data_IF_921086910448
#
_entry.id   IF_921086910448
#
_cell.length_a   1.000
_cell.length_b   1.000
_cell.length_c   1.000
_cell.angle_alpha   90.00
_cell.angle_beta   90.00
_cell.angle_gamma   90.00
#
_symmetry.space_group_name_H-M   'P 1'
#
loop_
_entity.id
_entity.type
_entity.pdbx_description
1 polymer ?
#
# COMPACT_ATOMS: atom_id res chain seq x y z
N UNK A 1 31.16 -16.26 -0.96
CA UNK A 1 31.29 -15.79 0.34
C UNK A 1 30.72 -16.58 2.04
N UNK A 2 32.51 -16.18 2.53
CA UNK A 2 32.27 -17.05 3.25
C UNK A 2 31.60 -16.00 4.47
N UNK A 3 30.65 -15.88 5.53
CA UNK A 3 30.17 -15.53 6.56
C UNK A 3 31.08 -14.12 7.27
N UNK A 4 32.15 -14.38 7.99
CA UNK A 4 33.23 -13.36 8.01
C UNK A 4 33.29 -12.37 7.04
N UNK A 5 33.78 -12.95 5.98
CA UNK A 5 34.14 -12.04 4.39
C UNK A 5 32.61 -10.88 4.00
N UNK A 6 31.31 -11.11 4.66
CA UNK A 6 30.53 -10.75 4.19
C UNK A 6 30.52 -9.67 5.47
N UNK A 7 30.53 -10.49 6.86
CA UNK A 7 30.22 -9.72 8.01
C UNK A 7 31.43 -8.03 7.83
N UNK A 8 32.51 -8.39 6.96
CA UNK A 8 33.65 -7.32 6.64
C UNK A 8 33.31 -6.32 6.06
N UNK A 9 32.68 -6.65 5.18
CA UNK A 9 32.06 -6.03 3.56
C UNK A 9 30.71 -5.06 4.13
N UNK A 10 30.34 -5.88 4.90
CA UNK A 10 28.72 -4.92 5.81
C UNK A 10 29.07 -3.88 6.52
N UNK A 11 30.54 -3.93 7.47
CA UNK A 11 31.05 -3.35 8.35
C UNK A 11 31.28 -2.01 7.20
N UNK A 12 32.30 -1.99 6.44
CA UNK A 12 33.18 -1.25 5.29
C UNK A 12 32.19 -0.45 4.52
N UNK A 13 30.93 -1.02 4.73
CA UNK A 13 30.34 -0.20 3.09
C UNK A 13 29.18 0.53 4.13
N UNK A 14 28.82 0.31 5.52
CA UNK A 14 28.50 0.80 6.54
C UNK A 14 29.66 2.74 6.80
N UNK A 15 30.83 2.08 6.76
CA UNK A 15 31.98 3.06 7.58
C UNK A 15 31.56 4.16 6.16
N UNK A 16 31.59 3.67 4.73
CA UNK A 16 31.60 4.49 3.67
C UNK A 16 30.47 4.99 3.05
N UNK A 17 29.15 4.53 4.03
CA UNK A 17 28.30 5.21 3.78
C UNK A 17 28.11 6.76 4.80
N UNK A 18 28.94 6.78 5.86
CA UNK A 18 29.39 7.98 6.10
C UNK A 18 29.98 8.86 6.14
N UNK A 19 30.58 8.62 4.63
CA UNK A 19 32.00 9.52 3.85
C UNK A 19 31.22 10.59 3.65
N UNK A 20 32.06 11.56 3.54
CA UNK A 20 31.31 12.83 3.04
C UNK A 20 31.79 12.83 1.28
N UNK A 21 32.11 11.97 0.80
CA UNK A 21 32.04 11.71 -1.06
C UNK A 21 31.02 11.38 -1.16
N UNK A 22 29.92 11.61 -1.85
CA UNK A 22 28.30 11.29 -2.42
C UNK A 22 28.97 10.02 -3.18
N UNK A 23 29.97 9.78 -3.86
CA UNK A 23 30.61 8.54 -4.54
C UNK A 23 30.84 7.13 -3.89
N UNK A 24 31.66 7.54 -3.36
CA UNK A 24 31.69 6.41 -1.99
C UNK A 24 30.69 6.31 -1.26
N UNK A 25 29.29 7.13 -0.52
CA UNK A 25 28.54 6.63 0.19
C UNK A 25 27.45 5.67 -0.96
N UNK A 26 27.26 6.28 -2.56
CA UNK A 26 26.55 5.32 -3.49
C UNK A 26 27.04 4.47 -3.61
N UNK A 27 28.22 3.80 -3.67
CA UNK A 27 29.12 2.41 -4.43
C UNK A 27 28.55 1.55 -2.97
N UNK A 28 28.74 2.40 -1.10
CA UNK A 28 28.66 1.36 -0.22
C UNK A 28 27.01 1.28 -0.38
N UNK A 29 25.81 1.63 -0.65
CA UNK A 29 24.68 1.75 -0.60
C UNK A 29 24.13 0.71 -1.53
N UNK A 30 24.70 1.00 -2.65
CA UNK A 30 24.68 -0.15 -3.86
C UNK A 30 25.00 -1.68 -3.49
N UNK A 31 26.07 -1.49 -2.66
CA UNK A 31 26.49 -3.01 -2.31
C UNK A 31 25.70 -3.21 -1.03
N UNK A 32 25.14 -2.45 -0.25
CA UNK A 32 24.01 -3.12 0.61
C UNK A 32 22.64 -3.22 0.32
N UNK A 33 22.54 -2.58 -0.97
CA UNK A 33 20.90 -3.51 -1.76
C UNK A 33 21.35 -5.05 -2.12
N UNK A 34 22.40 -4.86 -3.09
CA UNK A 34 22.57 -6.06 -3.68
C UNK A 34 22.71 -7.00 -2.00
N UNK A 35 23.33 -6.99 -1.12
CA UNK A 35 23.75 -7.86 -0.21
C UNK A 35 22.65 -8.11 0.45
N UNK A 36 21.07 -7.57 0.95
CA UNK A 36 19.83 -7.25 1.69
C UNK A 36 19.57 -7.86 0.88
N UNK A 37 18.85 -7.97 -0.54
CA UNK A 37 18.30 -8.67 -1.34
C UNK A 37 18.29 -9.97 -1.52
N UNK A 38 19.52 -10.27 -1.59
CA UNK A 38 20.36 -12.17 -1.52
C UNK A 38 19.30 -13.24 -0.79
N UNK A 39 19.24 -12.61 0.46
CA UNK A 39 18.91 -13.65 1.66
C UNK A 39 18.62 -13.25 3.09
N UNK A 40 17.64 -13.79 3.46
CA UNK A 40 17.51 -13.52 4.72
C UNK A 40 18.39 -13.24 5.82
N UNK A 41 19.69 -14.52 6.23
CA UNK A 41 20.95 -14.25 6.53
C UNK A 41 21.32 -13.16 6.55
N UNK A 42 21.73 -12.75 5.22
CA UNK A 42 22.13 -11.34 4.96
C UNK A 42 21.90 -9.95 5.50
N UNK A 43 20.24 -9.97 5.72
CA UNK A 43 19.55 -8.78 6.35
C UNK A 43 19.19 -9.25 7.48
N UNK A 44 19.42 -10.34 8.30
CA UNK A 44 19.92 -10.19 9.54
C UNK A 44 21.15 -9.75 10.42
N UNK A 45 22.02 -10.37 9.37
CA UNK A 45 23.91 -9.79 9.47
C UNK A 45 23.67 -8.15 9.77
N UNK A 46 23.13 -7.79 8.48
CA UNK A 46 22.99 -5.96 8.37
C UNK A 46 22.38 -5.51 9.86
N UNK A 47 21.11 -6.00 10.16
CA UNK A 47 20.53 -5.55 11.54
C UNK A 47 21.16 -6.17 12.41
N UNK A 48 21.63 -7.04 12.98
CA UNK A 48 22.72 -7.36 13.84
C UNK A 48 23.68 -6.27 14.10
N UNK A 49 24.61 -5.94 13.22
CA UNK A 49 25.31 -4.85 13.28
C UNK A 49 24.79 -3.08 13.74
N UNK A 50 25.51 -2.92 14.93
CA UNK A 50 25.48 -1.93 16.14
C UNK A 50 25.79 -0.67 15.11
N UNK A 51 24.98 0.48 15.02
CA UNK A 51 24.88 1.94 14.07
C UNK A 51 24.22 1.43 12.62
N UNK A 52 24.05 0.72 12.31
CA UNK A 52 23.33 0.05 11.24
C UNK A 52 22.25 0.95 10.62
N UNK A 53 21.02 0.42 11.60
CA UNK A 53 19.62 1.36 11.47
C UNK A 53 20.05 3.01 11.62
N UNK A 54 21.10 3.59 12.56
CA UNK A 54 21.17 5.06 12.75
C UNK A 54 21.76 5.76 11.31
N UNK A 55 22.42 4.93 10.65
CA UNK A 55 23.46 4.83 9.69
C UNK A 55 22.45 5.03 8.60
N UNK A 56 21.62 4.31 8.79
CA UNK A 56 20.48 4.30 6.99
C UNK A 56 19.47 5.23 7.24
N UNK A 57 19.36 5.63 8.57
CA UNK A 57 18.29 6.71 8.99
C UNK A 57 18.67 8.37 8.47
N UNK A 58 20.25 8.24 8.80
CA UNK A 58 20.78 9.52 8.73
C UNK A 58 20.87 9.86 7.32
N UNK A 59 21.16 8.59 6.75
CA UNK A 59 21.46 8.77 4.66
C UNK A 59 20.26 9.10 4.01
N UNK A 60 19.19 8.77 4.54
CA UNK A 60 17.62 9.39 4.40
C UNK A 60 17.52 11.18 4.62
N UNK A 61 18.37 11.47 5.41
CA UNK A 61 18.16 13.38 5.36
C UNK A 61 19.00 13.87 4.36
N UNK A 62 19.80 12.67 3.88
CA UNK A 62 20.40 13.64 2.33
C UNK A 62 19.61 14.07 1.62
N UNK A 63 20.91 15.12 1.04
CA UNK A 63 20.14 15.70 -0.12
C UNK A 63 19.75 15.20 -1.39
N UNK A 64 20.46 14.50 -1.48
CA UNK A 64 20.63 13.44 -2.60
C UNK A 64 19.04 12.23 -3.14
N UNK A 65 18.99 12.26 -4.12
CA UNK A 65 17.69 11.79 -4.40
C UNK A 65 17.63 10.14 -4.68
N UNK A 66 19.17 10.48 -5.01
CA UNK A 66 19.71 8.63 -5.16
C UNK A 66 19.93 7.75 -4.39
N UNK A 67 20.71 8.66 -3.33
CA UNK A 67 20.71 8.24 -1.78
C UNK A 67 19.77 7.50 -1.08
N UNK A 68 18.91 8.56 -1.04
CA UNK A 68 17.90 8.36 -0.46
C UNK A 68 16.88 7.19 -0.91
N UNK A 69 16.80 6.79 -2.59
CA UNK A 69 16.08 5.70 -2.78
C UNK A 69 16.25 4.20 -3.06
N UNK A 70 18.04 4.69 -2.53
CA UNK A 70 19.21 3.16 -2.04
C UNK A 70 18.76 2.99 -0.97
N UNK A 71 18.55 3.92 0.31
CA UNK A 71 18.38 3.73 1.58
C UNK A 71 17.41 3.06 1.56
N UNK A 72 16.18 3.79 1.18
CA UNK A 72 14.43 3.14 1.09
C UNK A 72 14.70 1.68 0.92
N UNK A 73 15.37 1.20 -0.08
CA UNK A 73 15.27 0.08 -0.80
C UNK A 73 15.99 -1.01 0.63
N UNK A 74 17.13 -0.41 1.22
CA UNK A 74 17.68 -1.56 2.04
C UNK A 74 16.29 -1.26 3.19
N UNK A 75 15.89 -0.22 3.82
CA UNK A 75 15.09 -0.59 4.51
C UNK A 75 13.74 -1.37 4.02
N UNK A 76 13.43 -1.12 3.31
CA UNK A 76 12.66 -2.43 2.31
C UNK A 76 12.63 -3.42 2.75
N UNK A 77 13.61 -3.84 1.94
CA UNK A 77 14.61 -5.12 2.29
C UNK A 77 14.49 -5.92 3.59
N UNK A 78 15.16 -5.25 4.43
CA UNK A 78 15.26 -5.22 5.79
C UNK A 78 13.89 -5.91 6.94
N UNK A 79 12.80 -4.87 6.10
CA UNK A 79 11.45 -5.07 6.48
C UNK A 79 10.92 -6.24 6.68
N UNK A 80 11.33 -6.96 5.12
CA UNK A 80 11.08 -8.22 5.00
C UNK A 80 11.46 -9.54 5.91
N UNK A 81 12.43 -8.93 7.26
CA UNK A 81 12.04 -9.95 8.33
C UNK A 81 11.04 -8.86 9.44
N UNK A 82 10.27 -10.37 9.82
CA UNK A 82 9.45 -10.04 10.68
C UNK A 82 9.91 -9.12 12.20
N UNK A 83 11.33 -9.42 12.64
CA UNK A 83 11.68 -9.88 13.75
C UNK A 83 12.28 -7.56 13.66
N UNK A 84 12.80 -7.40 12.77
CA UNK A 84 12.60 -5.80 12.16
C UNK A 84 11.48 -4.95 12.39
N UNK A 85 10.27 -5.67 11.93
CA UNK A 85 9.03 -4.82 11.48
C UNK A 85 8.79 -3.55 12.65
N UNK A 86 9.59 -4.02 13.96
CA UNK A 86 8.89 -3.34 15.20
C UNK A 86 9.86 -2.00 15.63
N UNK A 87 11.34 -2.57 15.37
CA UNK A 87 12.65 -1.39 15.71
C UNK A 87 12.56 -0.85 14.21
N UNK A 88 11.80 -0.96 13.11
CA UNK A 88 11.73 0.12 12.11
C UNK A 88 10.32 1.02 12.06
N UNK A 89 9.71 1.07 13.03
CA UNK A 89 8.53 1.65 13.21
C UNK A 89 8.45 2.90 14.60
N UNK A 90 9.74 2.95 14.80
CA UNK A 90 9.26 4.44 15.95
C UNK A 90 8.46 5.51 14.76
N UNK A 91 8.36 6.48 15.84
CA UNK A 91 8.24 7.86 15.16
C UNK A 91 8.45 8.63 13.69
N UNK A 92 9.71 8.65 14.31
CA UNK A 92 10.38 9.51 13.53
C UNK A 92 10.72 8.54 11.99
N UNK A 93 11.06 7.54 11.87
CA UNK A 93 10.76 7.22 10.80
C UNK A 93 9.62 7.00 10.53
N UNK A 94 7.97 7.20 10.89
CA UNK A 94 6.64 7.07 10.06
C UNK A 94 6.97 8.07 9.51
N UNK A 95 7.62 9.28 10.04
CA UNK A 95 7.35 10.99 9.62
C UNK A 95 7.76 11.08 8.57
N UNK A 96 9.36 10.59 7.99
CA UNK A 96 10.34 10.29 7.21
C UNK A 96 9.56 9.74 5.96
N UNK A 97 8.46 8.25 6.12
CA UNK A 97 8.47 7.23 5.13
C UNK A 97 7.34 8.55 4.61
N UNK A 98 5.95 9.46 5.63
CA UNK A 98 5.17 9.92 5.43
C UNK A 98 5.51 11.07 4.59
N UNK A 99 6.86 11.71 4.59
CA UNK A 99 7.11 12.86 3.68
C UNK A 99 7.77 12.31 2.25
N UNK A 100 8.16 10.78 1.99
CA UNK A 100 8.58 10.30 0.56
C UNK A 100 6.87 9.92 0.11
N UNK A 101 5.84 10.07 0.77
CA UNK A 101 4.33 9.64 0.24
C UNK A 101 4.04 11.51 -0.46
N UNK A 102 4.33 12.46 0.73
CA UNK A 102 3.62 13.81 0.44
C UNK A 102 4.04 14.34 -0.74
N UNK A 103 5.23 14.34 -0.69
CA UNK A 103 6.52 15.16 -1.58
C UNK A 103 7.70 14.11 -2.12
N UNK A 104 7.30 12.98 -2.90
CA UNK A 104 8.26 11.83 -3.19
C UNK A 104 9.52 13.01 -4.43
N UNK A 105 10.50 12.70 -4.17
CA UNK A 105 11.72 12.96 -4.78
C UNK A 105 11.82 12.20 -5.88
N UNK A 106 11.20 11.16 -6.00
CA UNK A 106 11.23 10.53 -7.23
C UNK A 106 9.85 9.74 -7.43
N UNK A 107 9.26 9.05 -8.54
CA UNK A 107 8.22 8.05 -7.88
C UNK A 107 8.65 6.72 -7.79
N UNK A 108 9.58 7.09 -7.43
CA UNK A 108 10.53 5.34 -7.40
C UNK A 108 10.70 5.03 -5.95
N UNK A 109 10.72 6.43 -5.60
CA UNK A 109 11.15 6.58 -4.11
C UNK A 109 9.79 6.40 -3.47
N UNK A 110 8.67 7.14 -3.84
CA UNK A 110 7.03 7.11 -3.40
C UNK A 110 7.17 5.37 -3.44
N UNK A 111 6.77 4.55 -4.23
CA UNK A 111 6.72 3.32 -4.93
C UNK A 111 7.13 2.27 -3.55
N UNK A 112 8.90 2.32 -3.60
CA UNK A 112 9.48 2.06 -2.11
C UNK A 112 9.34 2.34 -0.83
N UNK A 113 8.62 3.76 -0.37
CA UNK A 113 8.26 3.99 1.00
C UNK A 113 6.87 3.51 1.12
N UNK A 114 5.76 3.39 0.09
CA UNK A 114 4.48 2.99 0.28
C UNK A 114 4.54 0.71 0.35
N UNK A 115 5.65 0.30 -0.46
CA UNK A 115 6.16 -0.90 -0.28
C UNK A 115 6.63 -1.29 1.32
N UNK A 116 7.26 -0.20 1.57
CA UNK A 116 7.81 -0.33 3.07
C UNK A 116 6.99 -0.05 4.26
N UNK A 117 6.02 0.84 4.51
CA UNK A 117 5.11 1.15 5.12
C UNK A 117 3.83 -0.46 4.69
N UNK A 118 3.40 -0.71 3.50
CA UNK A 118 2.73 -2.07 3.30
C UNK A 118 3.58 -3.35 4.59
N UNK A 119 4.90 -3.49 3.99
CA UNK A 119 5.68 -4.94 4.60
C UNK A 119 5.50 -4.01 6.04
N UNK A 120 6.01 -3.24 6.63
CA UNK A 120 5.70 -2.66 8.37
C UNK A 120 4.48 -2.92 9.11
N UNK A 121 2.84 -2.27 8.09
CA UNK A 121 2.05 -2.65 8.20
C UNK A 121 1.18 -4.04 8.41
N UNK A 122 1.85 -5.40 8.29
CA UNK A 122 1.73 -6.64 8.06
C UNK A 122 2.14 -6.50 9.37
N UNK A 123 2.47 -6.26 10.65
CA UNK A 123 2.95 -6.64 11.96
C UNK A 123 1.97 -5.53 12.48
N UNK A 124 0.36 -6.57 13.20
CA UNK A 124 -0.48 -5.68 13.53
C UNK A 124 -0.11 -4.79 14.29
N UNK A 125 1.04 -4.49 15.35
CA UNK A 125 0.90 -3.85 16.46
C UNK A 125 1.76 -2.36 15.83
N UNK A 126 1.90 -2.38 14.46
CA UNK A 126 2.33 -1.17 14.02
C UNK A 126 1.15 -0.14 13.31
N UNK A 127 0.21 -0.91 13.07
CA UNK A 127 -1.34 -0.46 12.42
C UNK A 127 -1.55 0.78 13.15
N UNK A 128 -1.57 0.76 14.30
CA UNK A 128 -2.04 1.88 14.93
C UNK A 128 -1.17 2.89 14.82
N UNK A 129 0.26 2.74 15.20
CA UNK A 129 1.53 4.08 14.89
C UNK A 129 1.11 4.75 13.74
N UNK A 130 0.97 4.00 12.59
CA UNK A 130 1.02 4.83 11.25
C UNK A 130 -0.29 5.82 11.36
N UNK A 131 -1.47 5.08 12.10
CA UNK A 131 -2.67 5.71 12.04
C UNK A 131 -2.70 7.19 13.12
N UNK A 132 -1.85 6.96 13.96
CA UNK A 132 -1.25 8.31 15.12
C UNK A 132 -0.73 9.18 14.12
N UNK A 133 0.27 8.95 13.46
CA UNK A 133 1.08 9.65 12.44
C UNK A 133 0.76 10.43 11.25
N UNK A 134 -0.89 9.87 11.24
CA UNK A 134 -1.38 10.65 10.22
C UNK A 134 -1.37 10.02 8.37
N UNK A 135 -0.33 8.54 8.40
CA UNK A 135 0.10 8.13 7.47
C UNK A 135 -1.26 8.05 6.39
N UNK A 136 -2.81 7.69 6.94
CA UNK A 136 -3.44 7.10 6.35
C UNK A 136 -3.75 8.52 5.48
N UNK A 137 -4.03 9.64 5.84
CA UNK A 137 -3.99 10.73 5.47
C UNK A 137 -3.57 11.24 4.41
N UNK A 138 -2.08 11.12 4.68
CA UNK A 138 -1.20 10.80 4.11
C UNK A 138 -1.31 10.10 2.44
N UNK A 139 -1.66 9.19 2.29
CA UNK A 139 -2.09 8.12 1.70
C UNK A 139 -3.52 8.48 1.02
N UNK A 140 -4.35 8.71 1.20
CA UNK A 140 -5.37 8.96 0.47
C UNK A 140 -5.06 10.34 0.37
N UNK A 141 -4.70 11.00 0.32
CA UNK A 141 -4.17 12.63 -0.45
C UNK A 141 -3.24 12.29 -1.90
N UNK A 142 -2.36 11.08 -1.76
CA UNK A 142 -1.12 10.83 -2.78
C UNK A 142 -2.48 9.72 -3.70
N UNK A 143 -2.79 8.95 -3.45
CA UNK A 143 -3.74 8.27 -4.37
C UNK A 143 -4.24 9.21 -4.58
N UNK A 144 -5.17 10.37 -4.22
CA UNK A 144 -6.00 11.45 -4.96
C UNK A 144 -5.75 12.11 -6.19
N UNK A 145 -4.28 12.79 -6.03
CA UNK A 145 -3.27 12.89 -6.77
C UNK A 145 -2.75 12.53 -7.76
N UNK A 146 -2.67 11.28 -7.85
CA UNK A 146 -1.58 10.53 -9.06
C UNK A 146 -2.27 9.66 -9.43
N UNK A 147 -2.06 9.15 -10.50
CA UNK A 147 -2.18 7.76 -11.76
C UNK A 147 -0.81 7.59 -11.61
N UNK A 148 0.00 7.55 -11.07
CA UNK A 148 1.78 7.90 -10.79
C UNK A 148 1.74 6.38 -11.02
N UNK A 149 2.81 5.58 -11.13
CA UNK A 149 3.31 4.35 -11.06
C UNK A 149 3.19 3.50 -9.88
N UNK A 150 3.30 4.90 -8.87
CA UNK A 150 3.23 3.79 -7.54
C UNK A 150 1.64 4.18 -6.55
N UNK A 151 0.77 3.76 -7.79
CA UNK A 151 -1.25 4.11 -7.06
C UNK A 151 -1.31 2.78 -6.52
N UNK A 152 -0.43 1.73 -7.46
CA UNK A 152 -0.98 0.45 -6.55
C UNK A 152 -0.37 0.14 -5.41
N UNK A 153 0.74 0.28 -4.74
CA UNK A 153 1.87 0.52 -3.58
C UNK A 153 1.07 1.21 -3.01
N UNK A 154 0.67 2.55 -3.20
CA UNK A 154 -0.07 2.99 -2.03
C UNK A 154 -1.47 2.59 -1.58
N UNK A 155 -2.13 1.99 -2.44
CA UNK A 155 -3.28 1.56 -2.22
C UNK A 155 -3.23 0.31 -1.41
N UNK A 156 -2.05 -1.00 -1.87
CA UNK A 156 -1.64 -2.15 -0.97
C UNK A 156 -1.33 -1.41 0.36
N UNK A 157 -0.67 -0.67 0.33
CA UNK A 157 -0.12 -0.11 1.76
C UNK A 157 -1.77 0.40 2.71
N UNK A 158 -2.69 1.56 2.09
CA UNK A 158 -4.03 1.73 2.96
C UNK A 158 -4.56 0.46 3.11
N UNK A 159 -4.92 -0.93 2.07
CA UNK A 159 -5.57 -1.56 2.81
C UNK A 159 -5.05 -2.56 3.91
N UNK A 160 -3.36 -2.75 3.64
CA UNK A 160 -3.00 -3.34 5.27
C UNK A 160 -3.29 -2.23 6.56
N UNK A 161 -2.99 -1.01 6.47
CA UNK A 161 -3.39 -0.10 7.21
C UNK A 161 -4.78 -0.18 7.82
N UNK A 162 -5.35 -0.02 7.12
CA UNK A 162 -7.15 0.22 7.14
C UNK A 162 -7.68 -1.43 8.10
N UNK A 163 -7.09 -2.55 7.72
CA UNK A 163 -6.87 -3.95 8.73
C UNK A 163 -7.57 -3.66 10.13
N UNK A 164 -6.45 -2.21 10.71
CA UNK A 164 -6.86 -2.42 12.03
C UNK A 164 -8.18 -1.43 12.06
N UNK A 165 -9.36 -1.81 12.51
CA UNK A 165 -10.50 -1.05 12.93
C UNK A 165 -10.47 0.81 12.72
N UNK A 166 -9.48 0.81 14.11
CA UNK A 166 -9.34 2.85 14.59
C UNK A 166 -8.50 3.31 12.79
N UNK A 167 -7.93 2.73 12.17
CA UNK A 167 -7.78 3.33 10.92
C UNK A 167 -8.94 3.37 9.84
N UNK A 168 -9.62 2.56 9.67
CA UNK A 168 -10.99 2.80 8.96
C UNK A 168 -11.14 4.36 9.36
N UNK A 169 -11.96 4.50 10.33
CA UNK A 169 -12.11 5.65 10.85
C UNK A 169 -11.51 6.98 10.66
N UNK A 170 -10.36 6.56 10.23
CA UNK A 170 -9.50 7.73 10.49
C UNK A 170 -9.30 8.10 8.53
N UNK A 171 -9.24 7.20 8.12
CA UNK A 171 -10.04 6.88 6.42
C UNK A 171 -11.05 7.20 5.76
N UNK A 172 -11.51 7.28 6.63
CA UNK A 172 -13.42 7.27 6.50
C UNK A 172 -13.21 9.07 6.26
N UNK A 173 -13.09 9.46 7.38
CA UNK A 173 -12.78 10.63 8.10
C UNK A 173 -11.77 11.93 6.57
N UNK A 174 -10.97 11.11 6.21
CA UNK A 174 -9.88 12.05 5.40
C UNK A 174 -10.31 11.66 4.03
N UNK A 175 -11.86 11.20 3.87
CA UNK A 175 -12.33 11.28 2.43
C UNK A 175 -11.88 10.02 1.85
N UNK A 176 -11.32 8.98 1.99
CA UNK A 176 -11.36 7.97 1.37
C UNK A 176 -12.18 7.41 0.64
N UNK A 177 -13.66 7.33 1.15
CA UNK A 177 -14.89 6.78 0.40
C UNK A 177 -14.91 7.38 -1.10
N UNK A 178 -14.87 8.88 -1.23
CA UNK A 178 -15.15 9.53 -2.54
C UNK A 178 -13.70 9.44 -3.64
N UNK A 179 -12.90 9.36 -3.20
CA UNK A 179 -11.19 9.19 -3.96
C UNK A 179 -11.25 7.90 -4.19
N UNK A 180 -11.65 6.49 -3.65
CA UNK A 180 -11.85 5.37 -4.31
C UNK A 180 -12.97 4.89 -5.17
N UNK A 181 -13.96 5.65 -4.81
CA UNK A 181 -14.75 4.91 -5.99
C UNK A 181 -14.67 6.16 -7.32
N UNK A 182 -13.91 7.61 -7.31
CA UNK A 182 -13.28 7.78 -8.32
C UNK A 182 -12.28 6.89 -9.53
N UNK A 183 -11.48 6.68 -8.01
CA UNK A 183 -10.61 5.25 -9.23
C UNK A 183 -11.18 4.27 -9.76
N UNK A 184 -12.21 3.42 -9.00
CA UNK A 184 -12.68 2.68 -9.72
C UNK A 184 -13.52 2.79 -11.19
N UNK A 185 -14.39 4.41 -10.89
CA UNK A 185 -14.86 4.23 -12.45
C UNK A 185 -14.04 4.82 -13.38
N UNK A 186 -12.29 5.30 -12.73
CA UNK A 186 -11.62 5.88 -14.00
C UNK A 186 -10.95 4.20 -14.47
N UNK A 187 -10.77 3.39 -13.36
CA UNK A 187 -10.08 2.06 -14.27
C UNK A 187 -10.72 1.23 -14.81
N UNK A 188 -12.04 1.67 -15.30
CA UNK A 188 -12.74 0.91 -16.09
C UNK A 188 -12.39 1.85 -17.72
N UNK A 189 -12.43 2.86 -17.84
CA UNK A 189 -11.84 3.62 -19.14
C UNK A 189 -10.26 3.41 -19.52
N UNK A 190 -9.49 3.38 -19.14
CA UNK A 190 -7.85 2.96 -19.28
C UNK A 190 -6.95 1.82 -19.06
N UNK A 191 -7.76 0.74 -18.61
CA UNK A 191 -7.01 -1.00 -18.44
C UNK A 191 -5.55 -1.02 -17.43
N UNK A 192 -5.65 0.12 -16.73
CA UNK A 192 -5.00 0.12 -15.22
C UNK A 192 -5.95 -0.66 -14.02
N UNK A 193 -5.54 -1.73 -13.98
CA UNK A 193 -6.32 -2.51 -12.43
C UNK A 193 -6.03 -2.15 -10.78
N UNK A 194 -6.85 -0.74 -10.76
CA UNK A 194 -6.73 -0.59 -9.17
C UNK A 194 -8.22 -0.40 -8.80
N UNK A 195 -9.27 -1.01 -10.01
CA UNK A 195 -10.10 -1.22 -8.88
C UNK A 195 -10.53 -2.31 -8.15
N UNK A 196 -10.32 -3.24 -8.40
CA UNK A 196 -9.85 -4.39 -7.32
C UNK A 196 -9.55 -3.87 -6.05
N UNK A 197 -8.55 -3.42 -6.14
CA UNK A 197 -7.75 -3.04 -4.76
C UNK A 197 -8.72 -1.95 -4.03
N UNK A 198 -8.98 -0.82 -4.83
CA UNK A 198 -9.73 0.11 -4.63
C UNK A 198 -11.33 -0.37 -4.09
N UNK A 199 -12.00 -1.67 -4.49
CA UNK A 199 -13.17 -2.27 -4.13
C UNK A 199 -12.46 -3.02 -2.57
N UNK A 200 -11.78 -3.94 -2.37
CA UNK A 200 -11.29 -4.27 -1.27
C UNK A 200 -11.33 -3.36 -0.20
N UNK A 201 -10.77 -1.67 -0.36
CA UNK A 201 -10.54 -1.15 1.00
C UNK A 201 -11.76 -0.32 0.93
N UNK A 202 -12.51 -0.50 0.11
CA UNK A 202 -14.30 0.37 0.42
C UNK A 202 -15.05 -1.24 1.18
N UNK A 203 -15.17 -2.19 0.61
CA UNK A 203 -14.99 -3.85 1.76
C UNK A 203 -14.50 -3.47 3.24
N UNK A 204 -13.44 -2.96 3.11
CA UNK A 204 -13.38 -2.87 4.71
C UNK A 204 -13.85 -1.92 5.41
N UNK A 205 -13.74 -0.82 4.68
CA UNK A 205 -14.39 0.65 5.18
C UNK A 205 -16.38 0.17 5.37
N UNK A 206 -16.58 -0.15 4.87
CA UNK A 206 -18.20 -0.96 4.44
C UNK A 206 -18.62 -1.73 5.90
N UNK A 207 -17.73 -2.64 6.39
CA UNK A 207 -17.70 -3.41 7.45
C UNK A 207 -18.02 -2.13 8.87
N UNK A 208 -18.34 -1.39 8.84
CA UNK A 208 -18.43 -0.42 10.22
C UNK A 208 -19.27 0.85 9.55
N UNK A 209 -20.24 1.27 10.45
CA UNK A 209 -21.33 2.45 9.98
C UNK A 209 -20.52 3.52 9.74
N UNK A 210 -19.21 4.09 9.83
CA UNK A 210 -19.40 5.59 9.65
C UNK A 210 -18.74 5.42 8.52
N UNK A 211 -18.08 3.95 7.30
CA UNK A 211 -17.69 3.91 6.25
C UNK A 211 -19.19 3.38 5.30
N UNK A 212 -19.91 2.59 5.81
CA UNK A 212 -21.19 2.19 5.04
C UNK A 212 -21.77 3.51 5.06
N UNK A 213 -22.26 4.20 6.26
CA UNK A 213 -22.72 5.66 6.01
C UNK A 213 -22.18 6.60 5.16
N UNK A 214 -20.83 6.56 4.91
CA UNK A 214 -20.34 7.48 3.88
C UNK A 214 -20.48 7.00 2.04
N UNK A 215 -20.66 5.39 2.41
CA UNK A 215 -20.93 4.79 0.79
C UNK A 215 -22.37 5.37 0.36
N UNK A 216 -23.34 5.08 1.25
CA UNK A 216 -24.82 5.02 0.82
C UNK A 216 -24.91 6.93 0.37
N UNK A 217 -24.23 7.76 1.07
CA UNK A 217 -23.81 9.20 0.67
C UNK A 217 -23.36 9.48 -0.94
N UNK A 218 -22.75 8.70 -1.38
CA UNK A 218 -22.30 8.78 -2.57
C UNK A 218 -23.45 8.54 -3.64
N UNK A 219 -23.62 9.48 -4.50
CA UNK A 219 -24.37 9.48 -5.51
C UNK A 219 -23.90 8.09 -6.82
N UNK A 220 -25.54 7.73 -6.62
CA UNK A 220 -25.36 6.48 -7.95
C UNK A 220 -24.82 5.40 -6.91
N UNK A 221 -24.19 5.09 -6.20
CA UNK A 221 -23.24 3.97 -5.25
C UNK A 221 -23.60 2.59 -6.11
N UNK A 222 -25.28 2.22 -6.12
CA UNK A 222 -25.40 1.49 -6.30
C UNK A 222 -25.56 0.89 -8.09
N UNK A 223 -25.81 1.84 -8.75
CA UNK A 223 -25.45 2.13 -10.36
C UNK A 223 -23.79 1.66 -10.87
N UNK A 224 -22.96 2.26 -9.71
CA UNK A 224 -21.29 2.15 -10.09
C UNK A 224 -21.26 0.86 -9.88
N UNK A 225 -21.63 -0.09 -8.83
CA UNK A 225 -21.64 -1.30 -8.39
C UNK A 225 -21.68 -2.51 -9.22
N UNK A 226 -23.18 -2.08 -9.79
CA UNK A 226 -23.44 -2.72 -10.81
C UNK A 226 -22.99 -2.68 -11.91
N UNK A 227 -22.03 -1.41 -12.57
CA UNK A 227 -21.36 -1.46 -13.58
C UNK A 227 -19.99 -2.01 -13.72
N UNK A 228 -19.50 -2.07 -12.27
CA UNK A 228 -18.54 -3.06 -12.08
C UNK A 228 -18.43 -4.78 -11.97
N UNK A 229 -20.50 -4.97 -11.97
CA UNK A 229 -20.09 -6.44 -11.85
C UNK A 229 -20.35 -6.60 -13.24
N UNK A 230 -20.50 -5.76 -14.21
CA UNK A 230 -20.58 -6.19 -15.84
C UNK A 230 -19.25 -6.31 -16.35
N UNK A 231 -18.41 -5.87 -15.55
CA UNK A 231 -16.96 -6.42 -16.11
C UNK A 231 -16.43 -7.26 -16.52
N UNK A 232 -14.81 -7.65 -16.32
CA UNK A 232 -14.27 -8.52 -16.46
C UNK A 232 -13.70 -8.89 -14.98
N UNK A 233 -13.01 -8.32 -14.72
CA UNK A 233 -12.15 -8.12 -13.78
C UNK A 233 -12.75 -9.42 -12.03
N UNK A 234 -12.34 -10.22 -12.07
CA UNK A 234 -12.95 -11.31 -10.61
C UNK A 234 -12.85 -10.54 -9.28
N UNK A 235 -11.77 -9.71 -9.32
CA UNK A 235 -11.45 -8.88 -7.83
C UNK A 235 -12.22 -7.82 -8.07
N UNK A 236 -12.41 -7.30 -8.76
CA UNK A 236 -13.51 -6.57 -8.74
C UNK A 236 -14.99 -6.58 -8.79
N UNK A 237 -15.30 -7.50 -9.33
CA UNK A 237 -16.89 -8.14 -9.16
C UNK A 237 -17.24 -8.51 -7.40
N UNK A 238 -16.03 -9.34 -7.03
CA UNK A 238 -16.30 -9.56 -5.73
C UNK A 238 -16.17 -8.60 -5.01
N UNK A 239 -15.34 -7.67 -4.62
CA UNK A 239 -15.38 -6.29 -3.74
C UNK A 239 -16.77 -5.77 -4.08
N UNK A 240 -17.40 -5.36 -5.73
CA UNK A 240 -18.66 -4.71 -5.80
C UNK A 240 -19.54 -5.39 -5.18
N UNK A 241 -19.54 -6.87 -5.22
CA UNK A 241 -20.48 -7.85 -4.55
C UNK A 241 -20.85 -7.78 -3.34
N UNK A 242 -19.63 -7.51 -2.44
CA UNK A 242 -19.51 -7.33 -0.74
C UNK A 242 -20.33 -5.69 -0.28
N UNK A 243 -19.79 -5.25 -0.96
CA UNK A 243 -20.51 -3.77 -1.20
C UNK A 243 -21.64 -3.30 -1.22
N UNK A 244 -22.36 -4.11 -2.06
CA UNK A 244 -23.77 -4.45 -2.73
C UNK A 244 -24.71 -4.94 -1.17
N UNK A 245 -23.94 -6.18 -1.03
CA UNK A 245 -24.67 -7.25 0.03
C UNK A 245 -24.71 -6.04 1.19
N UNK A 246 -24.13 -5.03 1.76
CA UNK A 246 -23.73 -4.64 2.86
C UNK A 246 -24.43 -3.12 2.58
N UNK A 247 -24.85 -3.03 1.89
CA UNK A 247 -25.55 -1.50 1.07
C UNK A 247 -27.27 -1.98 1.20
N UNK A 248 -27.54 -3.23 0.90
CA UNK A 248 -28.86 -3.94 0.88
C UNK A 248 -29.29 -4.26 1.90
N UNK A 249 -28.21 -4.95 2.62
CA UNK A 249 -28.76 -5.31 4.38
C UNK A 249 -28.93 -3.92 5.17
N UNK A 250 -28.60 -2.98 4.69
CA UNK A 250 -29.06 -1.58 5.95
C UNK A 250 -29.71 -0.80 5.18
N UNK A 251 -30.31 -0.28 3.71
CA UNK A 251 -30.81 0.34 3.11
C UNK A 251 -31.61 -0.60 2.08
N UNK A 252 -33.14 -0.43 2.55
CA UNK A 252 -33.87 -0.56 1.24
C UNK A 252 -34.15 0.19 0.31
N UNK A 253 -33.70 1.40 0.80
CA UNK A 253 -33.48 2.50 -0.65
C UNK A 253 -32.41 2.38 -1.71
N UNK A 254 -31.94 1.26 -1.28
CA UNK A 254 -30.26 0.54 -2.27
C UNK A 254 -31.01 -0.34 -3.06
N UNK A 255 -31.83 -1.42 -2.06
CA UNK A 255 -32.50 -2.17 -3.11
C UNK A 255 -33.50 -1.59 -3.68
N UNK A 256 -34.40 -1.33 -3.80
CA UNK A 256 -35.46 -0.14 -4.52
C UNK A 256 -34.48 0.11 -6.00
N UNK A 257 -33.44 0.68 -5.81
CA UNK A 257 -32.43 1.60 -6.94
C UNK A 257 -32.04 0.19 -7.54
N UNK A 258 -31.46 -0.55 -7.05
CA UNK A 258 -31.18 -2.20 -7.93
C UNK A 258 -32.22 -2.99 -9.05
N UNK A 259 -33.14 -2.86 -8.14
CA UNK A 259 -34.56 -3.55 -8.73
C UNK A 259 -34.78 -2.30 -9.83
N UNK A 260 -34.28 -1.32 -10.01
CA UNK A 260 -34.78 -0.13 -10.92
C UNK A 260 -33.64 -0.32 -12.17
N UNK A 261 -32.27 -0.60 -12.05
CA UNK A 261 -31.42 -0.82 -12.65
C UNK A 261 -30.93 -2.24 -13.47
N UNK A 262 -32.09 -2.88 -13.68
CA UNK A 262 -32.20 -4.81 -14.41
C UNK A 262 -31.12 -5.44 -13.32
N UNK A 263 -31.50 -5.43 -11.82
CA UNK A 263 -30.16 -6.07 -11.08
C UNK A 263 -30.29 -7.32 -11.57
N UNK A 264 -31.74 -8.15 -11.78
CA UNK A 264 -31.88 -9.22 -12.14
C UNK A 264 -31.13 -10.24 -12.99
N UNK A 265 -31.17 -9.06 -14.10
CA UNK A 265 -29.77 -9.44 -15.33
C UNK A 265 -28.35 -9.80 -14.50
N UNK A 266 -28.19 -8.73 -14.36
CA UNK A 266 -26.47 -8.71 -13.84
C UNK A 266 -26.42 -10.13 -13.04
N UNK A 267 -27.74 -10.44 -12.25
CA UNK A 267 -27.27 -11.43 -10.95
C UNK A 267 -27.39 -13.14 -12.13
N UNK A 268 -28.23 -12.86 -13.48
CA UNK A 268 -28.51 -14.25 -13.84
C UNK A 268 -26.84 -14.20 -14.79
N UNK A 269 -26.55 -13.07 -15.31
CA UNK A 269 -24.91 -13.12 -15.85
C UNK A 269 -24.03 -13.39 -15.25
N UNK A 270 -23.79 -13.00 -13.76
CA UNK A 270 -23.14 -13.86 -12.86
C UNK A 270 -22.97 -15.45 -12.17
N UNK A 271 -24.43 -15.72 -12.14
CA UNK A 271 -24.76 -17.07 -12.16
C UNK A 271 -24.44 -18.09 -13.23
N UNK A 272 -24.11 -17.94 -14.26
CA UNK A 272 -24.42 -18.41 -15.31
C UNK A 272 -22.79 -18.51 -15.64
N UNK A 273 -21.82 -17.95 -14.82
CA UNK A 273 -20.11 -17.55 -15.39
C UNK A 273 -19.43 -19.14 -14.68
N UNK A 274 -18.40 -20.09 -16.09
CA UNK A 274 -17.83 -20.80 -15.49
C UNK A 274 -16.95 -20.69 -14.26
N UNK A 275 -16.86 -21.41 -13.08
CA UNK A 275 -16.44 -21.31 -12.36
C UNK A 275 -14.62 -21.35 -12.36
N UNK A 276 -14.33 -22.04 -13.88
CA UNK A 276 -13.22 -22.36 -14.35
C UNK A 276 -12.44 -21.57 -15.53
N UNK A 277 -12.10 -20.95 -15.72
CA UNK A 277 -11.15 -20.06 -16.68
C UNK A 277 -10.32 -19.02 -15.75
N UNK A 278 -9.19 -20.16 -14.92
CA UNK A 278 -7.58 -19.78 -15.25
C UNK A 278 -7.13 -20.83 -16.04
N UNK A 279 -5.89 -19.69 -16.67
CA UNK A 279 -5.24 -20.30 -17.77
C UNK A 279 -5.60 -20.88 -18.93
N UNK A 280 -5.65 -20.14 -20.08
CA UNK A 280 -5.23 -20.38 -20.88
C UNK A 280 -5.25 -19.55 -22.01
N UNK A 281 -3.71 -18.70 -21.81
CA UNK A 281 -3.30 -17.95 -22.55
C UNK A 281 -1.84 -18.05 -22.68
N UNK A 282 -1.37 -18.44 -23.57
CA UNK A 282 0.26 -19.02 -24.09
C UNK A 282 1.08 -17.63 -24.78
#
# INVERSE_FOLDING_TARGET
MTTTRLRDSIFECLADAKSDSDDVKQKALKTLVSITKVSPQNRNLLAQTDEALPTLLSSLESSSPLLQTLTLSILFNLSLNPNLKQSLTDTETIYCLNSFITSPVSPESSKIAASLICSLAMLDKNKAKFGVANTIQCLVKAVSGSRSLAAHHLLSSLTELVQFHGNCSVAVRAGAVPVLIKLVEESRADGEDLAGTSLAILSLLARFNEGLSALRKTDEIVNIMLEVLKGRCMLSKEGAAEVLIRLFEESEGCVRDALRLEFSSVLADLSSWPATQEDDGG
#
